data_IF_201720368458
#
_entry.id   IF_201720368458
#
_cell.length_a   1.000
_cell.length_b   1.000
_cell.length_c   1.000
_cell.angle_alpha   90.00
_cell.angle_beta   90.00
_cell.angle_gamma   90.00
#
_symmetry.space_group_name_H-M   'P 1'
#
loop_
_entity.id
_entity.type
_entity.pdbx_description
1 polymer ?
#
# COMPACT_ATOMS: atom_id res chain seq x y z
N UNK A 1 -0.53 18.10 -24.90
CA UNK A 1 -1.46 18.58 -23.34
C UNK A 1 -0.70 19.98 -22.98
N UNK A 2 -1.83 20.60 -23.33
CA UNK A 2 -2.37 22.10 -22.91
C UNK A 2 -3.09 22.75 -21.61
N UNK A 3 -2.87 24.02 -21.15
CA UNK A 3 -3.62 24.36 -20.14
C UNK A 3 -5.00 24.07 -20.19
N UNK A 4 -5.73 23.90 -21.16
CA UNK A 4 -7.20 23.71 -21.45
C UNK A 4 -7.73 22.62 -21.29
N UNK A 5 -6.82 21.70 -21.85
CA UNK A 5 -7.07 19.91 -21.72
C UNK A 5 -7.18 19.30 -20.32
N UNK A 6 -6.34 19.75 -19.54
CA UNK A 6 -6.10 19.66 -18.19
C UNK A 6 -7.34 20.24 -17.75
N UNK A 7 -7.63 21.13 -17.83
CA UNK A 7 -9.53 21.88 -17.33
C UNK A 7 -10.15 21.13 -17.54
N UNK A 8 -10.32 20.93 -18.61
CA UNK A 8 -11.10 20.10 -19.10
C UNK A 8 -11.60 18.85 -18.87
N UNK A 9 -10.78 17.82 -18.83
CA UNK A 9 -10.36 16.64 -18.16
C UNK A 9 -10.78 17.05 -16.66
N UNK A 10 -10.43 17.74 -15.66
CA UNK A 10 -10.71 18.14 -14.25
C UNK A 10 -12.75 18.35 -14.40
N UNK A 11 -12.88 19.19 -14.99
CA UNK A 11 -14.20 19.70 -15.07
C UNK A 11 -15.16 18.72 -15.52
N UNK A 12 -14.53 18.23 -16.73
CA UNK A 12 -15.90 17.00 -17.09
C UNK A 12 -16.15 16.28 -15.96
N UNK A 13 -17.73 16.16 -16.35
CA UNK A 13 -18.90 15.78 -15.92
C UNK A 13 -18.84 14.48 -16.56
N UNK A 14 -17.71 13.92 -17.76
CA UNK A 14 -17.99 12.80 -18.03
C UNK A 14 -16.34 12.26 -18.22
N UNK A 15 -16.63 10.55 -18.27
CA UNK A 15 -15.16 10.05 -17.71
C UNK A 15 -14.58 9.70 -18.26
N UNK A 16 -14.38 10.68 -19.79
CA UNK A 16 -13.53 9.69 -20.98
C UNK A 16 -12.41 10.16 -21.21
N UNK A 17 -12.18 11.85 -20.69
CA UNK A 17 -11.05 12.50 -20.36
C UNK A 17 -10.14 12.22 -19.45
N UNK A 18 -10.85 11.70 -18.41
CA UNK A 18 -9.20 11.47 -17.16
C UNK A 18 -9.60 9.68 -16.70
N UNK A 19 -8.90 9.03 -16.97
CA UNK A 19 -8.90 7.71 -17.37
C UNK A 19 -8.66 6.88 -16.16
N UNK A 20 -7.86 7.72 -14.87
CA UNK A 20 -7.81 6.91 -13.39
C UNK A 20 -6.67 8.10 -13.01
N UNK A 21 -7.21 7.78 -11.57
CA UNK A 21 -6.06 8.33 -11.19
C UNK A 21 -4.47 7.24 -10.25
N UNK A 22 -3.97 7.45 -9.80
CA UNK A 22 -2.69 7.01 -9.24
C UNK A 22 -2.45 7.45 -7.93
N UNK A 23 -2.97 6.20 -6.99
CA UNK A 23 -3.11 6.50 -5.13
C UNK A 23 -1.92 5.56 -4.68
N UNK A 24 -1.89 5.89 -3.48
CA UNK A 24 -1.59 5.16 -1.99
C UNK A 24 -2.18 4.29 -1.93
N UNK A 25 -1.97 2.95 -1.08
CA UNK A 25 -2.98 2.54 -0.44
C UNK A 25 -3.39 3.01 0.83
N UNK A 26 -4.99 3.68 1.13
CA UNK A 26 -4.94 4.47 2.45
C UNK A 26 -4.78 3.90 3.51
N UNK A 27 -4.87 2.57 3.75
CA UNK A 27 -4.64 1.81 4.74
C UNK A 27 -2.95 2.00 5.50
N UNK A 28 -2.30 2.56 4.44
CA UNK A 28 -0.85 2.72 5.03
C UNK A 28 -0.91 4.08 6.01
N UNK A 29 -2.15 5.15 5.42
CA UNK A 29 -2.01 5.95 6.57
C UNK A 29 -1.84 5.79 7.89
N UNK A 30 -1.05 6.92 8.81
CA UNK A 30 -0.86 6.96 10.17
C UNK A 30 -2.09 6.54 11.13
N UNK A 31 -3.43 7.35 10.38
CA UNK A 31 -4.46 7.38 11.04
C UNK A 31 -5.81 6.94 10.58
N UNK A 32 -5.75 5.73 9.94
CA UNK A 32 -6.44 5.24 9.03
C UNK A 32 -7.56 4.49 9.86
N UNK A 33 -7.26 3.67 10.69
CA UNK A 33 -8.17 3.58 11.26
C UNK A 33 -8.26 3.71 12.91
N UNK A 34 -9.22 3.89 13.89
CA UNK A 34 -8.94 4.33 15.47
C UNK A 34 -7.83 3.11 16.22
N UNK A 35 -7.19 3.94 16.71
CA UNK A 35 -6.58 2.78 17.92
C UNK A 35 -5.53 3.80 18.86
N UNK A 36 -4.76 3.06 19.36
CA UNK A 36 -4.06 3.20 20.86
C UNK A 36 -2.41 2.94 20.37
N UNK A 37 -1.22 3.50 20.02
CA UNK A 37 -0.25 3.06 19.35
C UNK A 37 0.47 2.35 21.08
N UNK A 38 0.38 2.99 21.99
CA UNK A 38 1.34 2.43 23.21
C UNK A 38 0.54 1.14 23.62
N UNK A 39 -0.59 0.56 23.46
CA UNK A 39 -1.50 -0.40 23.48
C UNK A 39 -1.65 -1.50 22.61
N UNK A 40 -0.76 -1.11 21.19
CA UNK A 40 -1.09 -1.88 19.86
C UNK A 40 -2.08 -2.19 19.55
N UNK A 41 -3.56 -1.24 20.07
CA UNK A 41 -4.83 -1.69 20.07
C UNK A 41 -5.28 -0.64 18.23
N UNK A 42 -6.04 -1.37 17.67
CA UNK A 42 -6.48 -0.77 16.23
C UNK A 42 -8.25 -1.60 15.90
N UNK A 43 -8.83 -0.14 15.80
CA UNK A 43 -10.32 -1.08 15.23
C UNK A 43 -10.79 -0.04 14.11
N UNK A 44 -11.49 -1.07 13.03
CA UNK A 44 -12.18 -0.67 12.31
C UNK A 44 -13.38 -0.10 12.86
N UNK A 45 -14.01 0.92 11.74
CA UNK A 45 -15.20 2.13 11.91
C UNK A 45 -16.27 1.37 12.79
N UNK A 46 -16.40 0.20 12.23
CA UNK A 46 -17.49 -0.50 12.01
C UNK A 46 -17.65 -1.30 13.58
N UNK A 47 -16.26 -1.33 13.94
CA UNK A 47 -15.76 -2.21 15.66
C UNK A 47 -15.48 -1.47 16.29
N UNK A 48 -15.60 0.33 16.29
CA UNK A 48 -15.25 1.41 17.22
C UNK A 48 -17.19 1.59 17.56
N UNK A 49 -17.59 1.64 16.47
CA UNK A 49 -19.04 1.52 16.70
C UNK A 49 -19.69 0.75 18.07
N UNK A 50 -19.12 -0.89 17.91
CA UNK A 50 -19.93 -1.71 19.07
C UNK A 50 -18.80 -2.03 19.79
N UNK A 51 -17.76 -1.45 19.73
CA UNK A 51 -17.17 -2.06 20.93
C UNK A 51 -16.67 -0.75 21.88
N UNK A 52 -17.32 0.42 21.38
CA UNK A 52 -16.44 1.97 21.98
C UNK A 52 -15.09 2.13 21.63
N UNK A 53 -15.36 3.97 22.10
CA UNK A 53 -14.09 4.29 21.35
C UNK A 53 -13.01 4.52 22.82
N UNK A 54 -13.55 3.48 23.93
CA UNK A 54 -12.37 3.05 25.23
C UNK A 54 -11.15 2.11 24.70
N UNK A 55 -10.02 2.33 24.91
CA UNK A 55 -9.14 0.96 24.68
C UNK A 55 -9.42 0.02 26.05
N UNK A 56 -9.21 -1.41 25.64
CA UNK A 56 -9.68 -2.58 26.42
C UNK A 56 -8.36 -2.93 27.06
N UNK A 57 -7.31 -1.75 26.90
CA UNK A 57 -5.82 -2.29 27.82
C UNK A 57 -5.60 -1.46 28.76
N UNK A 58 -6.27 -0.23 28.65
CA UNK A 58 -5.60 0.91 29.92
C UNK A 58 -6.41 1.78 29.63
N UNK A 59 -8.27 1.70 29.20
CA UNK A 59 -9.31 2.55 29.74
C UNK A 59 -9.22 4.11 28.86
N UNK A 60 -7.43 4.57 28.61
CA UNK A 60 -8.02 5.54 27.71
C UNK A 60 -8.84 5.91 26.43
N UNK A 61 -9.10 7.11 26.04
CA UNK A 61 -9.62 6.91 25.03
C UNK A 61 -8.39 6.76 23.47
N UNK A 62 -9.09 6.05 22.52
CA UNK A 62 -8.56 5.71 20.94
C UNK A 62 -8.63 6.70 20.60
N UNK A 63 -7.42 7.40 19.36
CA UNK A 63 -7.45 8.55 18.64
C UNK A 63 -8.33 7.84 17.48
N UNK A 64 -9.17 8.74 16.82
CA UNK A 64 -10.01 8.75 15.86
C UNK A 64 -9.42 8.59 14.72
N UNK A 65 -9.24 7.45 13.61
CA UNK A 65 -9.31 7.83 12.13
C UNK A 65 -10.61 8.15 11.40
N UNK A 66 -9.63 8.15 9.99
CA UNK A 66 -10.55 8.41 8.78
C UNK A 66 -11.58 7.79 8.56
N UNK A 67 -10.99 6.34 8.92
CA UNK A 67 -11.99 5.49 8.08
C UNK A 67 -13.58 5.79 9.17
N UNK A 68 -12.85 6.05 10.40
CA UNK A 68 -14.03 6.36 11.42
C UNK A 68 -15.21 7.75 11.06
N UNK A 69 -14.87 8.68 10.43
CA UNK A 69 -15.03 9.91 10.28
C UNK A 69 -15.96 9.58 8.76
N UNK A 70 -15.27 8.87 7.78
CA UNK A 70 -15.98 8.75 6.55
C UNK A 70 -17.20 7.45 6.83
N UNK A 71 -17.31 6.86 7.77
CA UNK A 71 -18.34 6.00 7.83
C UNK A 71 -19.69 6.83 8.72
N UNK A 72 -18.94 7.49 9.71
CA UNK A 72 -20.35 8.49 10.02
C UNK A 72 -20.91 9.56 9.16
N UNK A 73 -20.22 10.01 7.98
CA UNK A 73 -20.41 10.53 6.45
C UNK A 73 -21.26 9.89 5.68
N UNK A 74 -21.10 8.42 6.08
CA UNK A 74 -21.34 7.76 5.10
C UNK A 74 -23.15 7.14 4.78
N UNK A 75 -23.72 8.03 3.28
CA UNK A 75 -24.70 7.60 3.04
C UNK A 75 -24.77 6.51 2.19
N UNK A 76 -23.87 5.72 2.31
CA UNK A 76 -23.89 4.59 1.08
C UNK A 76 -23.03 3.45 2.07
N UNK A 77 -23.37 1.84 1.25
CA UNK A 77 -22.40 0.81 1.69
C UNK A 77 -21.42 1.17 1.47
N UNK A 78 -20.38 0.17 1.95
CA UNK A 78 -18.27 0.03 1.94
C UNK A 78 -18.61 -0.52 0.56
N UNK A 79 -17.86 0.21 -0.14
CA UNK A 79 -17.74 -0.52 -2.09
C UNK A 79 -18.87 -0.10 -2.72
N UNK A 80 -19.93 0.73 -2.32
CA UNK A 80 -20.34 1.83 -3.46
C UNK A 80 -19.46 2.15 -4.41
N UNK A 81 -19.92 2.01 -6.00
CA UNK A 81 -18.59 2.81 -6.51
C UNK A 81 -19.55 3.29 -7.61
N UNK A 82 -19.79 4.91 -7.84
CA UNK A 82 -21.06 5.43 -8.66
C UNK A 82 -20.41 5.26 -10.21
N UNK A 83 -21.69 5.34 -11.19
CA UNK A 83 -21.78 4.93 -12.12
C UNK A 83 -20.78 5.76 -12.80
N UNK A 84 -20.73 7.05 -12.83
CA UNK A 84 -19.59 8.26 -13.76
C UNK A 84 -18.82 8.27 -12.96
N UNK A 85 -18.09 7.77 -11.76
CA UNK A 85 -16.70 7.94 -11.14
C UNK A 85 -15.35 7.36 -11.90
N UNK A 86 -14.46 8.51 -11.99
CA UNK A 86 -12.84 7.61 -12.73
C UNK A 86 -12.69 6.50 -11.43
N UNK A 87 -12.05 5.90 -12.24
CA UNK A 87 -11.74 4.58 -11.16
C UNK A 87 -10.16 5.15 -10.63
N UNK A 88 -9.59 4.58 -9.36
CA UNK A 88 -8.52 4.70 -9.15
C UNK A 88 -7.45 3.81 -9.10
N UNK A 89 -6.32 3.66 -9.40
CA UNK A 89 -5.05 2.64 -9.21
C UNK A 89 -4.11 2.62 -8.14
N UNK A 90 -4.45 1.55 -7.18
CA UNK A 90 -3.48 1.96 -6.13
C UNK A 90 -1.72 1.21 -6.46
N UNK A 91 -0.99 1.92 -6.27
CA UNK A 91 0.48 1.55 -6.59
C UNK A 91 1.00 1.37 -4.98
N UNK A 92 1.79 0.09 -5.28
CA UNK A 92 3.40 0.34 -4.10
C UNK A 92 4.59 0.76 -5.04
N UNK A 93 5.64 1.48 -4.89
CA UNK A 93 6.52 1.77 -5.26
C UNK A 93 7.34 0.25 -5.71
N UNK A 94 8.06 0.81 -7.01
CA UNK A 94 8.67 -0.76 -7.45
C UNK A 94 10.06 -1.17 -6.81
N UNK A 95 10.68 -0.33 -6.22
CA UNK A 95 11.47 -0.28 -5.04
C UNK A 95 11.35 -1.73 -3.70
N UNK A 96 9.64 -1.00 -3.33
CA UNK A 96 9.34 -1.66 -2.45
C UNK A 96 9.01 -3.01 -3.08
N UNK A 97 8.30 -3.07 -3.85
CA UNK A 97 8.33 -4.58 -5.05
C UNK A 97 9.41 -5.56 -4.44
N UNK A 98 10.39 -5.19 -5.28
CA UNK A 98 11.85 -5.30 -5.34
C UNK A 98 12.25 -5.86 -4.10
N UNK A 99 12.06 -5.11 -3.30
CA UNK A 99 12.71 -5.51 -1.58
C UNK A 99 12.27 -6.61 -0.77
N UNK A 100 10.77 -6.76 -1.41
CA UNK A 100 9.96 -7.21 -0.90
C UNK A 100 10.20 -9.01 -1.52
N UNK A 101 9.87 -8.50 -2.89
CA UNK A 101 10.73 -10.10 -3.52
C UNK A 101 11.71 -10.82 -3.04
N UNK A 102 12.40 -10.07 -3.04
CA UNK A 102 13.71 -10.81 -2.62
C UNK A 102 14.43 -10.74 -0.95
N UNK A 103 13.48 -10.37 -0.45
CA UNK A 103 13.43 -10.15 1.29
C UNK A 103 15.28 -9.78 1.35
N UNK A 104 14.97 -8.68 0.85
CA UNK A 104 16.08 -7.54 1.52
C UNK A 104 15.94 -6.61 1.58
N UNK A 105 16.18 -5.29 1.94
CA UNK A 105 16.01 -4.11 2.38
C UNK A 105 15.95 -3.00 0.75
N UNK A 106 14.73 -2.21 1.60
CA UNK A 106 14.50 -1.22 0.24
C UNK A 106 15.89 -0.28 -0.61
N UNK A 107 16.85 -0.21 0.55
CA UNK A 107 17.92 0.56 0.07
C UNK A 107 19.17 -0.10 -0.03
N UNK A 108 18.90 -1.36 -0.44
CA UNK A 108 20.18 -2.00 -0.52
C UNK A 108 20.69 -2.07 -2.19
N UNK A 109 22.07 -2.43 -2.59
CA UNK A 109 22.06 -2.11 -4.23
C UNK A 109 21.75 -3.13 -4.83
N UNK A 110 21.34 -3.84 -4.09
CA UNK A 110 20.58 -5.37 -4.90
C UNK A 110 19.31 -4.73 -6.09
N UNK A 111 18.27 -4.25 -4.67
CA UNK A 111 17.29 -3.71 -4.98
C UNK A 111 17.68 -2.31 -6.11
N UNK A 112 18.37 -1.33 -6.00
CA UNK A 112 18.82 -1.06 -6.98
C UNK A 112 18.91 -1.14 -8.44
N UNK A 113 20.01 -2.31 -8.46
CA UNK A 113 20.47 -2.69 -9.53
C UNK A 113 19.24 -3.42 -10.22
N UNK A 114 18.13 -3.69 -9.74
CA UNK A 114 17.37 -4.67 -10.38
C UNK A 114 16.52 -3.56 -10.83
N UNK A 115 15.71 -2.54 -10.09
CA UNK A 115 14.99 -1.15 -10.18
C UNK A 115 15.83 -0.82 -11.91
N UNK A 116 17.35 -0.12 -11.69
CA UNK A 116 17.97 0.59 -12.97
C UNK A 116 17.90 -0.50 -14.14
N UNK A 117 18.10 -1.75 -13.86
CA UNK A 117 17.69 -3.31 -15.07
C UNK A 117 16.33 -2.91 -15.67
N UNK A 118 15.06 -2.75 -15.07
CA UNK A 118 13.80 -3.12 -14.97
C UNK A 118 13.40 -1.21 -16.27
N UNK A 119 13.99 -0.75 -15.13
CA UNK A 119 13.56 1.26 -15.78
C UNK A 119 14.45 0.98 -17.27
N UNK A 120 15.50 0.59 -17.37
CA UNK A 120 16.15 0.19 -19.21
C UNK A 120 15.95 -0.70 -19.49
N UNK A 121 15.13 -1.16 -19.27
CA UNK A 121 14.70 -2.07 -20.23
C UNK A 121 13.22 -2.06 -20.45
N UNK A 122 12.66 -1.24 -20.12
CA UNK A 122 10.66 -1.13 -19.60
C UNK A 122 10.43 0.22 -19.88
N UNK A 123 11.62 1.07 -19.34
CA UNK A 123 11.64 2.91 -19.92
C UNK A 123 11.18 3.70 -18.56
N UNK A 124 10.34 3.11 -17.45
CA UNK A 124 9.81 4.03 -16.80
C UNK A 124 9.10 3.01 -15.36
N UNK A 125 8.95 3.57 -14.26
CA UNK A 125 8.33 2.76 -12.73
C UNK A 125 7.06 2.48 -13.62
N UNK A 126 6.45 3.63 -14.34
CA UNK A 126 4.89 3.57 -14.22
C UNK A 126 4.76 2.41 -15.12
N UNK A 127 5.25 2.55 -16.34
CA UNK A 127 5.31 1.45 -17.50
C UNK A 127 5.50 -0.04 -16.68
N UNK A 128 6.61 -0.38 -16.06
CA UNK A 128 6.77 -1.68 -15.57
C UNK A 128 5.42 -1.88 -14.26
N UNK A 129 4.58 -1.01 -13.36
CA UNK A 129 4.17 -1.22 -12.71
C UNK A 129 2.42 -0.94 -13.45
N UNK A 130 2.07 -0.64 -14.25
CA UNK A 130 0.74 -0.05 -14.78
C UNK A 130 0.78 -1.09 -16.52
N UNK A 131 1.71 -1.39 -17.05
CA UNK A 131 1.58 -1.82 -18.69
C UNK A 131 2.21 -2.79 -19.09
N UNK A 132 3.52 -3.46 -18.73
CA UNK A 132 4.50 -3.89 -19.15
C UNK A 132 3.62 -5.63 -18.76
N UNK A 133 4.04 -6.50 -19.87
CA UNK A 133 3.26 -7.74 -19.68
C UNK A 133 3.88 -8.38 -18.21
N UNK A 134 2.93 -9.12 -17.56
CA UNK A 134 3.95 -9.42 -15.98
C UNK A 134 5.07 -11.13 -16.88
N UNK A 135 4.67 -11.64 -17.82
CA UNK A 135 5.90 -12.30 -18.03
C UNK A 135 6.99 -12.13 -18.83
N UNK A 136 7.07 -10.67 -19.05
CA UNK A 136 8.82 -10.06 -19.70
C UNK A 136 8.82 -9.48 -18.04
N UNK A 137 8.34 -9.24 -17.38
CA UNK A 137 8.95 -8.94 -15.96
C UNK A 137 9.50 -9.82 -15.34
N UNK A 138 9.10 -10.96 -15.31
CA UNK A 138 9.33 -12.40 -15.00
C UNK A 138 10.36 -13.04 -16.11
N UNK A 139 10.63 -12.34 -16.72
CA UNK A 139 11.80 -13.07 -17.38
C UNK A 139 13.12 -12.27 -16.84
N UNK A 140 13.27 -11.32 -16.43
CA UNK A 140 14.25 -10.20 -15.36
C UNK A 140 14.03 -11.06 -14.35
N UNK A 141 12.98 -11.29 -13.29
CA UNK A 141 12.96 -11.92 -12.30
C UNK A 141 11.53 -12.39 -11.79
N UNK A 142 11.62 -14.05 -11.71
CA UNK A 142 10.23 -14.56 -11.85
C UNK A 142 9.53 -13.71 -10.33
N UNK A 143 10.31 -13.34 -9.10
CA UNK A 143 9.88 -13.46 -7.99
C UNK A 143 9.51 -11.58 -8.04
N UNK A 144 9.92 -10.93 -8.92
CA UNK A 144 9.91 -9.39 -8.81
C UNK A 144 8.13 -9.48 -10.08
N UNK A 145 8.52 -10.25 -10.94
CA UNK A 145 6.80 -10.45 -11.65
C UNK A 145 6.10 -10.67 -11.01
N UNK A 146 6.08 -11.51 -10.27
CA UNK A 146 4.81 -12.36 -9.03
C UNK A 146 4.51 -11.04 -8.66
N UNK A 147 5.80 -10.36 -8.11
CA UNK A 147 5.23 -9.06 -6.98
C UNK A 147 4.16 -7.97 -7.57
N UNK A 148 4.59 -7.75 -8.66
CA UNK A 148 3.88 -6.82 -10.11
C UNK A 148 2.75 -7.25 -9.84
N UNK A 149 2.36 -8.65 -10.12
CA UNK A 149 1.19 -9.27 -10.45
C UNK A 149 0.53 -8.98 -9.36
N UNK A 150 0.88 -9.34 -8.32
CA UNK A 150 0.07 -9.40 -6.91
C UNK A 150 -0.65 -7.98 -6.28
N UNK A 151 0.49 -7.05 -6.88
CA UNK A 151 0.12 -5.74 -6.50
C UNK A 151 -1.28 -4.96 -7.65
N UNK A 152 -0.76 -5.24 -9.22
CA UNK A 152 -1.83 -5.03 -9.86
C UNK A 152 -3.12 -5.53 -9.64
N UNK A 153 -3.47 -6.71 -8.96
CA UNK A 153 -4.42 -7.37 -8.98
C UNK A 153 -4.94 -7.24 -7.63
N UNK A 154 -4.21 -6.27 -6.35
CA UNK A 154 -4.66 -6.05 -5.21
C UNK A 154 -4.49 -7.18 -3.90
N UNK A 155 -3.78 -8.29 -4.57
CA UNK A 155 -3.61 -9.24 -3.84
C UNK A 155 -2.76 -9.12 -2.37
N UNK A 156 -2.97 -8.14 -1.47
CA UNK A 156 -1.71 -7.80 -1.13
C UNK A 156 -2.54 -7.75 0.50
N UNK A 157 -1.33 -8.36 1.81
CA UNK A 157 -1.75 -8.25 3.39
C UNK A 157 -1.95 -7.15 3.45
N UNK A 158 -2.70 -6.31 3.97
CA UNK A 158 -2.26 -5.02 4.88
C UNK A 158 -2.77 -4.77 6.05
N UNK A 159 -1.54 -4.29 6.98
CA UNK A 159 -2.14 -3.93 8.31
C UNK A 159 -2.41 -2.52 8.27
N UNK A 160 -3.47 -2.32 8.92
CA UNK A 160 -4.12 -0.59 8.59
C UNK A 160 -3.44 -0.05 9.68
N UNK A 161 -2.87 1.43 9.48
CA UNK A 161 -1.63 2.58 10.29
C UNK A 161 -3.29 2.77 11.54
N UNK A 162 -2.78 3.25 12.00
CA UNK A 162 -3.32 3.87 13.70
C UNK A 162 -2.40 4.88 14.53
N UNK A 163 -3.15 5.70 15.14
CA UNK A 163 -2.62 6.51 16.09
C UNK A 163 -1.33 6.74 15.76
N UNK A 164 -0.62 7.21 14.74
CA UNK A 164 0.76 7.76 14.38
C UNK A 164 1.40 7.23 13.80
N UNK A 165 0.75 5.38 13.77
CA UNK A 165 1.97 4.92 13.06
C UNK A 165 1.16 4.15 12.09
N UNK A 166 2.38 4.02 10.87
CA UNK A 166 2.01 3.90 9.42
C UNK A 166 1.61 2.39 9.30
N UNK A 167 0.38 2.12 8.39
CA UNK A 167 -0.13 0.44 8.01
C UNK A 167 1.22 -0.07 7.16
N UNK A 168 1.33 -1.31 7.53
CA UNK A 168 2.27 -2.03 6.57
C UNK A 168 1.65 -3.36 5.43
N UNK A 169 2.31 -2.66 4.31
CA UNK A 169 1.67 -3.39 3.36
C UNK A 169 2.72 -4.87 3.23
N UNK A 170 2.13 -5.83 2.27
CA UNK A 170 3.16 -6.88 2.55
C UNK A 170 2.17 -8.15 0.77
N UNK A 171 3.48 -7.95 0.21
CA UNK A 171 2.69 -8.58 -0.87
C UNK A 171 3.33 -9.91 -0.85
N UNK A 172 3.72 -10.73 0.24
CA UNK A 172 3.78 -12.16 0.18
C UNK A 172 3.87 -12.35 1.70
N UNK A 173 3.16 -13.84 1.70
CA UNK A 173 2.59 -14.16 3.30
C UNK A 173 4.15 -14.49 4.27
N UNK A 174 4.31 -14.71 5.08
CA UNK A 174 5.26 -14.82 6.32
C UNK A 174 6.22 -16.56 5.98
N UNK A 175 5.15 -17.30 5.42
CA UNK A 175 5.66 -18.89 5.16
C UNK A 175 6.10 -18.92 3.59
N UNK A 176 6.05 -17.94 2.52
CA UNK A 176 6.55 -17.29 1.52
C UNK A 176 7.89 -17.20 1.32
N UNK A 177 8.22 -16.13 2.72
CA UNK A 177 9.64 -15.89 2.25
C UNK A 177 10.58 -16.92 2.50
N UNK A 178 11.58 -16.24 1.74
CA UNK A 178 12.95 -17.51 1.99
C UNK A 178 13.54 -16.97 2.69
N UNK A 179 14.23 -18.09 3.51
CA UNK A 179 14.74 -17.81 5.22
C UNK A 179 15.91 -16.31 5.33
N UNK A 180 15.64 -15.78 6.27
CA UNK A 180 16.67 -14.69 6.13
C UNK A 180 17.87 -15.02 6.89
N UNK A 181 19.12 -14.65 6.09
CA UNK A 181 20.01 -15.42 6.61
C UNK A 181 20.57 -14.59 7.50
N UNK A 182 21.13 -14.82 8.78
CA UNK A 182 21.20 -14.63 10.04
C UNK A 182 21.89 -12.97 10.21
N UNK A 183 20.79 -12.74 11.18
CA UNK A 183 21.05 -11.22 11.44
C UNK A 183 22.39 -11.24 12.44
N UNK A 184 23.43 -10.84 12.16
CA UNK A 184 24.83 -10.50 13.37
C UNK A 184 24.65 -9.82 14.38
N UNK A 185 24.01 -9.74 15.54
CA UNK A 185 23.64 -9.07 16.35
C UNK A 185 23.95 -9.29 17.92
N UNK A 186 24.18 -10.18 18.20
CA UNK A 186 25.16 -11.13 19.43
C UNK A 186 25.99 -9.98 20.14
N UNK A 187 25.85 -9.40 20.39
CA UNK A 187 26.91 -8.44 21.48
C UNK A 187 27.30 -9.37 22.22
N UNK A 188 28.43 -10.21 22.21
CA UNK A 188 29.24 -10.60 22.78
C UNK A 188 29.56 -9.96 24.46
N UNK A 189 29.04 -9.71 25.41
CA UNK A 189 29.23 -9.46 27.08
C UNK A 189 30.56 -10.15 27.17
N UNK A 190 31.73 -9.42 26.82
CA UNK A 190 32.79 -9.85 28.07
C UNK A 190 33.09 -9.06 29.02
N UNK A 191 33.13 -10.27 29.89
CA UNK A 191 33.76 -9.86 31.36
C UNK A 191 35.00 -9.61 31.13
#
# INVERSE_FOLDING_TARGET
MNYTSIIEAMRGRRTDKLLYTIEFFPQEGKYHYDGHRLCGIHQGPRETLSKGEICPVCGRRLTIGVMNRVEQLADRPEGFVPERSSPFKSLVPLEEIIAESLGVGQTTKTVETYYQRLIARFGSEFEVLLNTPIDEIKDVDPQIGEGVDRVRKGQLHIEPGYDGVFGKIRIFGQEERIPEGPTDGEQLSLL
#
